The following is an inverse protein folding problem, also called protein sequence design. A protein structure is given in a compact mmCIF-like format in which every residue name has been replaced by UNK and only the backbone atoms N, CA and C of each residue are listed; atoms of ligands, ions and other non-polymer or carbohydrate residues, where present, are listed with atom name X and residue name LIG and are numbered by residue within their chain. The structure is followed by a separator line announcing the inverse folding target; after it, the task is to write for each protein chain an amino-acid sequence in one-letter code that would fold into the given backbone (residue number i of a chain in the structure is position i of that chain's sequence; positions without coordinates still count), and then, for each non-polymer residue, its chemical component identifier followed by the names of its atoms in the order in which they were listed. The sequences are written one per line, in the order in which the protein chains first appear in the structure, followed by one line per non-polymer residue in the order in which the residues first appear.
data_IF_549878418712
#
_entry.id   IF_549878418712
#
_cell.length_a   1.000
_cell.length_b   1.000
_cell.length_c   1.000
_cell.angle_alpha   90.00
_cell.angle_beta   90.00
_cell.angle_gamma   90.00
#
_symmetry.space_group_name_H-M   'P 1'
#
loop_
_entity.id
_entity.type
_entity.pdbx_description
1 polymer ?
#
# COMPACT_ATOMS: atom_id res chain seq x y z
N UNK A 1 39.06 -1.11 -11.46
CA UNK A 1 38.40 -0.09 -12.80
C UNK A 1 37.18 0.62 -12.69
N UNK A 2 37.22 1.64 -12.76
CA UNK A 2 35.94 2.59 -12.13
C UNK A 2 34.69 2.49 -13.15
N UNK A 3 33.78 2.15 -12.36
CA UNK A 3 32.26 1.42 -13.11
C UNK A 3 31.77 2.40 -14.45
N UNK A 4 32.31 3.85 -14.24
CA UNK A 4 31.68 4.82 -14.99
C UNK A 4 32.45 4.62 -16.67
N UNK A 5 33.32 3.45 -16.87
CA UNK A 5 33.47 3.59 -18.93
C UNK A 5 32.62 2.09 -19.55
N UNK A 6 31.39 1.87 -18.59
CA UNK A 6 30.07 0.91 -19.39
C UNK A 6 29.09 1.99 -19.31
N UNK A 7 28.88 3.05 -18.63
CA UNK A 7 27.93 3.56 -18.54
C UNK A 7 26.54 3.05 -18.05
N UNK A 8 26.74 2.62 -16.87
CA UNK A 8 26.37 1.95 -15.50
C UNK A 8 26.28 2.81 -14.43
N UNK A 9 25.61 3.96 -14.07
CA UNK A 9 25.40 4.64 -12.88
C UNK A 9 24.88 3.54 -11.78
N UNK A 10 26.02 3.92 -10.78
CA UNK A 10 25.77 3.42 -9.37
C UNK A 10 24.17 4.04 -9.17
N UNK A 11 23.47 2.42 -8.73
CA UNK A 11 22.25 2.61 -7.86
C UNK A 11 22.56 2.25 -6.60
N UNK A 12 22.63 3.04 -6.05
CA UNK A 12 22.76 2.69 -4.08
C UNK A 12 21.18 2.00 -3.67
N UNK A 13 21.32 1.07 -3.52
CA UNK A 13 19.86 0.40 -3.18
C UNK A 13 19.64 0.95 -1.28
N UNK A 14 18.58 1.28 -0.90
CA UNK A 14 18.29 2.03 0.38
C UNK A 14 17.76 1.09 1.07
N UNK A 15 18.16 0.28 2.05
CA UNK A 15 18.17 -0.54 3.36
C UNK A 15 18.81 -0.96 4.05
N UNK A 16 18.20 -1.75 5.08
CA UNK A 16 18.67 -1.59 6.71
C UNK A 16 19.67 -0.75 6.98
N UNK A 17 21.00 -0.41 5.95
CA UNK A 17 22.40 -0.18 6.60
C UNK A 17 21.91 2.08 5.81
N UNK A 18 21.42 1.93 5.15
CA UNK A 18 20.73 3.60 4.51
C UNK A 18 20.68 4.15 6.32
N UNK A 19 21.65 5.31 6.04
CA UNK A 19 21.31 6.14 7.03
C UNK A 19 20.42 7.32 6.58
N UNK A 20 19.98 8.41 7.77
CA UNK A 20 19.61 9.31 7.36
C UNK A 20 20.27 10.34 5.90
N UNK A 21 21.48 10.46 5.33
CA UNK A 21 22.72 10.74 4.76
C UNK A 21 21.94 10.12 3.31
N UNK A 22 21.63 9.33 3.07
CA UNK A 22 21.18 8.25 2.24
C UNK A 22 20.33 8.77 1.69
N UNK A 23 19.05 8.64 2.62
CA UNK A 23 17.59 9.44 2.15
C UNK A 23 17.85 11.01 1.56
N UNK A 24 18.22 11.39 2.44
CA UNK A 24 18.87 13.11 2.06
C UNK A 24 19.22 12.78 0.99
N UNK A 25 20.20 12.12 0.59
CA UNK A 25 20.95 12.40 -1.22
C UNK A 25 19.58 11.68 -2.44
N UNK A 26 19.13 11.06 -2.02
CA UNK A 26 17.96 10.16 -2.78
C UNK A 26 17.00 11.39 -3.12
N UNK A 27 16.56 12.31 -1.90
CA UNK A 27 15.28 13.12 -1.93
C UNK A 27 15.44 14.29 -2.84
N UNK A 28 16.91 14.71 -2.63
CA UNK A 28 17.37 15.91 -3.31
C UNK A 28 17.69 15.79 -4.59
N UNK A 29 17.65 14.36 -4.92
CA UNK A 29 17.89 13.76 -6.75
C UNK A 29 16.27 14.20 -6.97
N UNK A 30 15.31 14.01 -6.22
CA UNK A 30 13.94 13.60 -6.63
C UNK A 30 13.73 15.20 -6.53
N UNK A 31 14.30 15.88 -5.90
CA UNK A 31 13.32 17.49 -5.90
C UNK A 31 12.65 17.76 -5.10
N UNK A 32 12.31 16.50 -3.91
CA UNK A 32 11.47 16.11 -3.16
C UNK A 32 11.93 17.08 -1.14
N UNK A 33 11.34 17.83 -0.98
CA UNK A 33 11.66 18.73 0.03
C UNK A 33 10.79 17.74 1.26
N UNK A 34 11.15 17.58 2.35
CA UNK A 34 10.47 16.86 3.46
C UNK A 34 10.61 17.34 4.79
N UNK A 35 9.58 17.23 5.95
CA UNK A 35 9.90 17.97 6.83
C UNK A 35 10.70 17.15 7.88
N UNK A 36 10.61 17.59 8.88
CA UNK A 36 11.90 16.08 9.68
C UNK A 36 11.59 15.08 10.39
N UNK A 37 9.98 15.81 10.63
CA UNK A 37 9.06 14.40 11.32
C UNK A 37 8.81 13.31 9.76
N UNK A 38 8.37 13.68 8.74
CA UNK A 38 7.79 13.14 7.22
C UNK A 38 8.79 12.11 7.13
N UNK A 39 10.61 13.11 6.57
CA UNK A 39 11.81 12.34 6.97
C UNK A 39 11.51 11.13 7.82
N UNK A 40 11.87 11.35 8.95
CA UNK A 40 11.85 10.21 10.02
C UNK A 40 10.84 9.05 9.82
N UNK A 41 9.82 9.47 9.66
CA UNK A 41 8.67 8.40 8.92
C UNK A 41 8.90 7.73 8.22
N UNK A 42 9.48 8.30 6.87
CA UNK A 42 9.81 7.52 5.60
C UNK A 42 11.17 6.81 5.63
N UNK A 43 12.00 7.06 6.55
CA UNK A 43 13.30 6.26 6.99
C UNK A 43 13.07 4.89 7.55
N UNK A 44 11.86 5.79 9.18
CA UNK A 44 11.37 4.28 9.67
C UNK A 44 10.49 2.78 8.63
N UNK A 45 9.94 3.14 7.58
CA UNK A 45 9.13 2.54 6.90
C UNK A 45 10.08 2.03 5.75
N UNK A 46 10.94 2.70 5.22
CA UNK A 46 12.44 1.81 4.43
C UNK A 46 13.58 0.94 5.25
N UNK A 47 13.56 0.78 7.02
CA UNK A 47 13.79 0.38 7.44
C UNK A 47 12.79 -1.17 7.92
N UNK A 48 11.80 -0.90 8.01
CA UNK A 48 10.89 -2.35 8.32
C UNK A 48 11.13 -2.74 7.04
N UNK A 49 10.88 -2.26 5.77
CA UNK A 49 11.13 -2.78 4.64
C UNK A 49 12.43 -3.70 4.45
N UNK A 50 12.93 -3.24 5.04
CA UNK A 50 14.74 -3.84 5.04
C UNK A 50 14.90 -5.10 5.94
N UNK A 51 14.13 -4.68 7.26
CA UNK A 51 13.91 -6.00 8.05
C UNK A 51 13.16 -6.89 7.46
N UNK A 52 11.89 -6.62 6.53
CA UNK A 52 11.37 -8.34 5.90
C UNK A 52 11.80 -8.28 4.61
N UNK A 53 13.67 -8.31 4.50
CA UNK A 53 14.72 -8.82 3.42
C UNK A 53 14.24 -8.08 1.89
N UNK A 54 13.26 -6.72 2.22
CA UNK A 54 12.99 -5.63 1.04
C UNK A 54 14.51 -5.17 0.44
N UNK A 55 14.73 -5.12 -0.55
CA UNK A 55 15.95 -4.39 -1.35
C UNK A 55 14.56 -2.37 -1.82
N UNK A 56 15.02 -1.62 -0.89
CA UNK A 56 14.46 -0.48 -1.75
C UNK A 56 15.44 0.29 -2.33
N UNK A 57 14.48 0.05 -3.83
CA UNK A 57 15.37 1.44 -5.20
C UNK A 57 15.38 2.81 -4.96
N UNK A 58 15.94 3.60 -5.62
CA UNK A 58 15.48 5.15 -5.47
C UNK A 58 14.23 5.44 -6.13
N UNK A 59 13.96 4.20 -7.11
CA UNK A 59 12.53 4.37 -7.88
C UNK A 59 11.47 4.32 -6.83
N UNK A 60 11.69 4.00 -5.87
CA UNK A 60 10.29 3.20 -4.98
C UNK A 60 9.91 4.57 -3.98
N UNK A 61 10.99 5.64 -3.73
CA UNK A 61 10.90 6.57 -2.81
C UNK A 61 9.71 7.17 -3.11
N UNK A 62 9.58 7.65 -4.03
CA UNK A 62 8.01 8.86 -4.54
C UNK A 62 7.18 7.81 -3.85
N UNK A 63 6.73 6.67 -3.85
CA UNK A 63 6.12 5.83 -3.55
C UNK A 63 5.77 5.35 -2.29
N UNK A 64 6.63 5.36 -1.54
CA UNK A 64 6.87 5.36 -0.09
C UNK A 64 6.44 6.28 0.79
N UNK A 65 6.90 7.68 -0.01
CA UNK A 65 6.85 9.51 0.74
C UNK A 65 5.28 9.00 0.89
N UNK A 66 4.69 8.89 -0.63
CA UNK A 66 3.10 9.04 -0.62
C UNK A 66 2.11 8.18 0.26
N UNK A 67 2.84 6.84 0.27
CA UNK A 67 2.14 5.88 1.09
C UNK A 67 2.62 6.47 2.68
N UNK A 68 3.89 6.90 3.15
CA UNK A 68 3.96 7.08 4.37
C UNK A 68 2.92 8.57 4.59
N UNK A 69 3.15 9.57 3.97
CA UNK A 69 2.09 10.80 4.42
C UNK A 69 1.02 11.05 4.40
N UNK A 70 0.32 9.79 3.77
CA UNK A 70 -1.21 9.49 3.44
C UNK A 70 -1.24 8.27 4.67
N UNK A 71 -0.62 7.68 4.89
CA UNK A 71 -1.20 6.85 5.53
C UNK A 71 -1.82 7.08 7.43
N UNK A 72 -2.82 7.05 7.83
CA UNK A 72 -2.91 7.62 8.91
C UNK A 72 -2.04 6.83 10.24
N UNK A 73 -1.77 7.62 10.54
CA UNK A 73 -0.97 6.64 12.74
C UNK A 73 -2.21 6.00 13.42
N UNK A 74 -3.34 6.34 13.30
CA UNK A 74 -4.75 5.70 13.58
C UNK A 74 -5.79 5.18 12.65
N UNK A 75 -5.78 3.41 13.13
CA UNK A 75 -6.44 2.99 12.57
C UNK A 75 -7.53 2.89 12.89
N UNK A 76 -8.54 3.31 11.67
CA UNK A 76 -10.22 3.40 11.96
C UNK A 76 -10.67 1.85 11.85
N UNK A 77 -10.21 1.61 10.60
CA UNK A 77 -10.97 0.33 9.73
C UNK A 77 -9.63 -0.87 10.06
N UNK A 78 -9.94 -2.10 10.04
CA UNK A 78 -9.68 -3.00 10.17
C UNK A 78 -10.02 -4.28 9.40
N UNK A 79 -9.25 -4.83 8.28
CA UNK A 79 -9.64 -6.21 7.81
C UNK A 79 -9.41 -7.49 8.79
N UNK A 80 -10.14 -7.70 9.69
CA UNK A 80 -10.17 -8.99 10.52
C UNK A 80 -9.48 -10.03 10.01
N UNK A 81 -10.30 -10.50 8.96
CA UNK A 81 -10.58 -11.53 8.11
C UNK A 81 -10.47 -11.36 6.95
N UNK A 82 -10.19 -12.59 5.89
CA UNK A 82 -10.57 -12.75 4.15
C UNK A 82 -10.09 -14.22 4.51
N UNK A 83 -10.67 -14.50 3.22
CA UNK A 83 -10.51 -15.85 2.30
C UNK A 83 -10.80 -15.77 0.74
N UNK A 84 -10.10 -15.94 0.09
CA UNK A 84 -9.93 -15.71 -0.98
C UNK A 84 -9.88 -17.51 -1.86
N UNK A 85 -10.93 -17.38 -2.85
CA UNK A 85 -10.79 -19.08 -3.61
C UNK A 85 -10.62 -18.76 -4.62
N UNK A 86 -9.85 -19.60 -5.70
CA UNK A 86 -9.68 -18.96 -6.83
C UNK A 86 -9.59 -20.85 -7.94
N UNK A 87 -10.68 -21.14 -8.22
CA UNK A 87 -9.89 -22.32 -9.02
C UNK A 87 -10.34 -22.31 -10.53
N UNK A 88 -10.17 -23.10 -11.29
CA UNK A 88 -10.09 -23.15 -12.82
C UNK A 88 -11.06 -23.54 -13.30
N UNK A 89 -12.13 -23.86 -12.39
CA UNK A 89 -13.96 -24.53 -13.08
C UNK A 89 -14.62 -23.92 -12.82
N UNK A 90 -14.23 -22.71 -11.56
CA UNK A 90 -15.49 -22.03 -10.92
C UNK A 90 -15.23 -20.46 -10.98
N UNK A 91 -16.20 -19.38 -11.32
CA UNK A 91 -15.93 -18.13 -10.86
C UNK A 91 -15.25 -18.20 -9.37
N UNK A 92 -14.06 -17.09 -9.30
CA UNK A 92 -13.16 -16.77 -8.14
C UNK A 92 -14.28 -16.44 -7.06
N UNK A 93 -14.30 -16.36 -5.90
CA UNK A 93 -14.80 -16.13 -4.76
C UNK A 93 -14.39 -15.32 -3.14
N UNK A 94 -14.78 -14.38 -2.59
CA UNK A 94 -14.19 -14.24 -1.43
C UNK A 94 -15.02 -13.83 -0.90
N UNK A 95 -14.59 -14.15 1.11
CA UNK A 95 -14.98 -13.35 2.28
C UNK A 95 -14.27 -12.41 2.42
N UNK A 96 -14.95 -11.30 3.64
CA UNK A 96 -14.06 -10.92 4.24
C UNK A 96 -15.06 -10.07 5.33
N UNK A 97 -14.28 -9.72 6.43
CA UNK A 97 -14.72 -9.27 7.36
C UNK A 97 -14.20 -8.19 7.92
N UNK A 98 -14.59 -7.00 8.09
CA UNK A 98 -14.14 -5.32 8.69
C UNK A 98 -14.56 -5.04 9.78
N UNK A 99 -13.74 -4.60 10.18
CA UNK A 99 -14.05 -4.03 11.73
C UNK A 99 -14.00 -2.17 11.56
N UNK A 100 -15.13 -1.46 12.11
CA UNK A 100 -14.66 -0.19 11.61
C UNK A 100 -15.46 0.62 12.96
N UNK A 101 -14.31 0.97 14.18
CA UNK A 101 -14.90 1.71 15.43
C UNK A 101 -14.89 0.63 16.29
N UNK A 102 -14.78 -0.79 16.22
CA UNK A 102 -15.56 -1.73 17.09
C UNK A 102 -16.93 -2.73 16.54
N UNK A 103 -18.04 -1.86 15.55
CA UNK A 103 -18.33 -2.76 14.60
C UNK A 103 -17.76 -3.69 13.53
N UNK A 104 -18.00 -5.21 13.38
CA UNK A 104 -17.93 -5.58 12.10
C UNK A 104 -19.13 -6.08 11.42
N UNK A 105 -18.46 -6.14 10.35
CA UNK A 105 -19.54 -6.12 8.72
C UNK A 105 -18.62 -7.58 8.11
N UNK A 106 -19.68 -8.66 7.80
CA UNK A 106 -18.88 -9.36 6.80
C UNK A 106 -19.70 -9.87 5.81
N UNK A 107 -18.86 -9.89 4.68
CA UNK A 107 -19.79 -9.78 3.17
C UNK A 107 -19.03 -10.88 2.58
N UNK A 108 -19.89 -11.44 1.44
CA UNK A 108 -18.86 -12.47 0.12
C UNK A 108 -19.27 -11.79 -0.92
N UNK A 109 -18.42 -12.28 -1.77
CA UNK A 109 -18.15 -11.46 -3.61
C UNK A 109 -17.65 -12.25 -4.13
N UNK A 110 -18.24 -12.56 -5.60
CA UNK A 110 -17.41 -13.05 -6.83
C UNK A 110 -16.75 -11.89 -7.44
N UNK A 111 -15.99 -12.35 -8.47
CA UNK A 111 -15.28 -11.45 -9.44
C UNK A 111 -14.18 -12.35 -10.42
N UNK A 112 -13.94 -11.56 -11.87
CA UNK A 112 -13.08 -12.41 -12.72
C UNK A 112 -11.93 -13.01 -12.07
N UNK A 113 -11.54 -12.58 -11.39
CA UNK A 113 -10.21 -13.00 -10.67
C UNK A 113 -10.11 -12.51 -8.91
N UNK A 114 -9.08 -13.10 -8.16
CA UNK A 114 -9.41 -13.66 -6.93
C UNK A 114 -9.36 -11.92 -6.07
N UNK A 115 -8.14 -11.20 -6.28
CA UNK A 115 -8.39 -9.53 -6.46
C UNK A 115 -10.15 -9.13 -6.11
N UNK A 116 -10.51 -9.56 -7.14
CA UNK A 116 -11.59 -8.34 -7.83
C UNK A 116 -13.08 -9.14 -6.93
N UNK A 117 -13.21 -10.45 -6.48
CA UNK A 117 -13.46 -11.27 -5.66
C UNK A 117 -13.61 -10.91 -4.35
N UNK A 118 -12.55 -10.21 -3.70
CA UNK A 118 -12.47 -9.42 -2.68
C UNK A 118 -12.89 -7.90 -2.86
N UNK A 119 -12.36 -7.46 -3.53
CA UNK A 119 -13.12 -6.34 -3.84
C UNK A 119 -14.32 -6.01 -3.85
N UNK A 120 -14.85 -7.06 -4.31
CA UNK A 120 -16.71 -6.65 -4.43
C UNK A 120 -17.61 -7.07 -3.08
N UNK A 121 -16.48 -8.04 -2.42
CA UNK A 121 -16.80 -8.49 -0.79
C UNK A 121 -16.60 -7.28 0.43
N UNK A 122 -15.82 -6.91 -0.36
CA UNK A 122 -15.23 -5.65 0.83
C UNK A 122 -16.22 -4.12 0.29
N UNK A 123 -16.60 -4.03 -1.07
CA UNK A 123 -17.28 -3.06 -0.85
C UNK A 123 -18.51 -3.33 -0.31
N UNK A 124 -19.30 -4.63 -0.38
CA UNK A 124 -20.55 -4.75 0.41
C UNK A 124 -20.21 -4.50 1.47
N UNK A 125 -19.24 -4.64 2.55
CA UNK A 125 -19.14 -4.83 4.04
C UNK A 125 -18.74 -3.49 4.52
N UNK A 126 -18.37 -2.25 3.57
CA UNK A 126 -18.18 -1.28 3.97
C UNK A 126 -19.42 -0.07 3.77
N UNK A 127 -19.97 -0.86 2.37
CA UNK A 127 -21.25 -0.22 2.42
C UNK A 127 -22.49 0.16 3.78
N UNK A 128 -22.00 -1.67 4.33
CA UNK A 128 -22.84 -1.30 5.83
C UNK A 128 -22.04 -0.59 7.08
N UNK A 129 -21.17 -0.06 6.62
CA UNK A 129 -20.68 1.56 7.39
C UNK A 129 -20.52 2.64 6.62
N UNK A 130 -21.34 2.98 5.47
CA UNK A 130 -21.71 4.09 5.05
C UNK A 130 -20.66 4.75 4.17
N UNK A 131 -19.41 3.83 3.74
CA UNK A 131 -18.43 4.12 3.34
C UNK A 131 -18.27 4.12 1.24
N UNK A 132 -18.37 5.09 0.58
CA UNK A 132 -18.02 4.10 -0.54
C UNK A 132 -16.44 4.13 -0.48
N UNK A 133 -16.35 2.98 -1.75
CA UNK A 133 -15.24 2.92 -2.09
C UNK A 133 -14.45 3.53 -3.25
N UNK A 134 -13.68 4.30 -3.48
CA UNK A 134 -12.46 4.93 -4.82
C UNK A 134 -12.21 4.18 -5.60
N UNK A 135 -12.35 4.40 -6.69
CA UNK A 135 -12.01 3.58 -7.81
C UNK A 135 -10.65 3.30 -8.10
N UNK A 136 -10.23 1.90 -8.58
CA UNK A 136 -9.09 1.51 -8.75
C UNK A 136 -8.87 1.58 -10.06
N UNK A 137 -7.46 2.50 -10.42
CA UNK A 137 -7.28 3.02 -11.62
C UNK A 137 -6.30 2.11 -12.27
N UNK A 138 -5.64 1.99 -11.22
CA UNK A 138 -4.19 1.29 -11.71
C UNK A 138 -3.44 0.33 -10.74
N UNK A 139 -3.04 -0.97 -10.92
CA UNK A 139 -2.58 -2.31 -10.14
C UNK A 139 -1.28 -2.80 -10.75
N UNK A 140 -0.68 -2.44 -9.64
CA UNK A 140 1.17 -3.24 -10.11
C UNK A 140 1.37 -4.01 -9.09
N UNK A 141 1.75 -5.13 -9.43
CA UNK A 141 2.48 -5.93 -8.94
C UNK A 141 3.91 -6.23 -9.12
N UNK A 142 5.21 -6.51 -8.35
CA UNK A 142 6.41 -6.22 -8.25
C UNK A 142 6.88 -7.27 -7.28
N UNK A 143 7.67 -8.42 -7.43
CA UNK A 143 8.54 -9.32 -6.70
C UNK A 143 10.33 -8.58 -6.88
N UNK A 144 10.58 -7.58 -6.15
CA UNK A 144 11.94 -8.06 -6.06
C UNK A 144 13.08 -9.12 -6.21
N UNK A 145 13.88 -8.85 -7.34
CA UNK A 145 14.73 -9.82 -7.64
C UNK A 145 15.46 -10.04 -6.10
N UNK A 146 15.27 -11.12 -5.37
CA UNK A 146 15.87 -11.69 -4.50
C UNK A 146 16.66 -13.14 -4.34
N UNK A 147 16.34 -13.58 -5.75
CA UNK A 147 16.76 -15.11 -5.85
C UNK A 147 16.43 -16.04 -5.03
N UNK A 148 15.25 -16.15 -4.37
CA UNK A 148 14.89 -17.24 -3.36
C UNK A 148 13.65 -17.09 -3.73
N UNK A 149 12.96 -18.40 -3.20
CA UNK A 149 11.73 -18.53 -3.20
C UNK A 149 10.55 -17.93 -2.12
N UNK A 150 11.21 -17.41 -1.00
CA UNK A 150 10.75 -16.22 -0.22
C UNK A 150 10.08 -15.11 -0.45
N UNK A 151 10.54 -14.81 -1.95
CA UNK A 151 10.76 -13.13 -2.04
C UNK A 151 9.53 -12.33 -1.65
N UNK A 152 9.47 -11.40 -1.10
CA UNK A 152 8.43 -9.95 -0.98
C UNK A 152 7.57 -10.02 -1.80
N UNK A 153 6.26 -9.92 -1.88
CA UNK A 153 5.34 -9.08 -3.41
C UNK A 153 5.00 -7.54 -2.50
N UNK A 154 5.15 -6.92 -3.65
CA UNK A 154 4.92 -5.43 -3.59
C UNK A 154 3.81 -5.49 -4.41
N UNK A 155 2.79 -5.05 -3.95
CA UNK A 155 1.07 -4.11 -4.35
C UNK A 155 1.08 -3.01 -4.07
N UNK A 156 1.24 -2.25 -5.84
CA UNK A 156 0.99 -0.92 -5.41
C UNK A 156 -0.75 -0.83 -6.16
N UNK A 157 -1.33 0.01 -5.80
CA UNK A 157 -2.68 0.67 -5.67
C UNK A 157 -3.04 2.00 -5.97
N UNK A 158 -3.27 2.21 -7.10
CA UNK A 158 -3.50 4.13 -7.23
C UNK A 158 -5.38 3.66 -7.56
N UNK A 159 -5.74 4.94 -6.49
CA UNK A 159 -7.33 5.07 -5.81
C UNK A 159 -7.37 6.11 -6.56
N UNK A 160 -8.56 6.24 -7.85
CA UNK A 160 -9.73 7.53 -7.88
C UNK A 160 -10.46 8.24 -7.45
N UNK A 161 -11.26 9.14 -7.01
CA UNK A 161 -12.32 9.53 -6.38
C UNK A 161 -12.88 11.04 -7.44
N UNK A 162 -14.23 10.59 -7.64
CA UNK A 162 -14.48 11.62 -8.27
C UNK A 162 -14.13 13.03 -7.94
N UNK A 163 -13.66 14.02 -8.52
CA UNK A 163 -13.40 15.43 -8.10
C UNK A 163 -12.36 15.52 -7.19
N UNK A 164 -11.70 14.47 -7.05
CA UNK A 164 -10.61 14.64 -6.22
C UNK A 164 -9.15 14.20 -6.45
N UNK A 165 -8.29 14.92 -6.23
CA UNK A 165 -6.91 14.23 -6.77
C UNK A 165 -6.50 12.82 -6.20
N UNK A 166 -6.30 11.74 -6.81
CA UNK A 166 -6.47 10.23 -6.33
C UNK A 166 -4.92 10.33 -5.50
N UNK A 167 -4.77 9.07 -5.11
CA UNK A 167 -3.64 8.50 -4.05
C UNK A 167 -3.20 7.33 -4.38
N UNK A 168 -1.85 7.11 -3.71
CA UNK A 168 -1.35 5.05 -3.92
C UNK A 168 -1.09 4.80 -2.44
N UNK A 169 -1.65 3.79 -2.47
CA UNK A 169 -1.15 2.99 -1.49
C UNK A 169 -0.43 1.54 -1.71
N UNK A 170 0.78 1.17 -1.07
CA UNK A 170 1.58 -0.06 -1.00
C UNK A 170 1.36 -1.15 0.38
N UNK A 171 1.49 -2.12 -0.62
CA UNK A 171 1.16 -3.35 0.31
C UNK A 171 2.45 -4.08 0.50
N UNK A 172 3.25 -4.59 1.70
CA UNK A 172 4.43 -5.47 1.10
C UNK A 172 3.79 -7.09 1.66
N UNK A 173 4.09 -8.12 0.96
CA UNK A 173 3.60 -9.29 1.84
C UNK A 173 4.48 -10.93 0.79
N UNK A 174 4.69 -11.47 1.74
CA UNK A 174 4.82 -13.05 1.08
C UNK A 174 4.09 -13.39 -0.05
N UNK A 175 3.16 -12.90 0.06
CA UNK A 175 1.59 -13.52 -1.04
C UNK A 175 1.39 -12.11 -1.53
N UNK A 176 0.69 -12.40 -2.76
CA UNK A 176 0.13 -11.25 -3.71
C UNK A 176 -1.09 -10.87 -3.47
N UNK A 177 -2.09 -11.70 -2.64
CA UNK A 177 -3.67 -11.15 -2.27
C UNK A 177 -3.30 -10.41 -0.59
N UNK A 178 -2.30 -10.59 -0.12
CA UNK A 178 -1.68 -10.29 1.27
C UNK A 178 -1.33 -9.00 1.01
N UNK A 179 -0.20 -8.80 -0.03
CA UNK A 179 -0.12 -7.69 -0.15
C UNK A 179 -0.74 -6.25 -0.73
N UNK A 180 -1.84 -6.91 -1.66
CA UNK A 180 -3.20 -5.79 -2.28
C UNK A 180 -4.22 -5.27 -0.76
N UNK A 181 -4.11 -7.02 0.08
CA UNK A 181 -5.08 -6.46 1.05
C UNK A 181 -4.78 -5.14 2.07
N UNK A 182 -3.15 -5.45 2.00
CA UNK A 182 -2.39 -4.27 2.99
C UNK A 182 -2.67 -3.01 2.19
N UNK A 183 -2.11 -3.33 1.10
CA UNK A 183 -2.48 -1.84 0.56
C UNK A 183 -3.93 -1.25 0.38
N UNK A 184 -4.69 -2.33 0.61
CA UNK A 184 -6.33 -1.99 0.40
C UNK A 184 -6.85 -1.38 1.66
N UNK A 185 -6.23 -2.05 3.06
CA UNK A 185 -6.56 -1.36 4.42
C UNK A 185 -5.78 -0.10 4.59
N UNK A 186 -4.88 0.05 4.13
CA UNK A 186 -4.49 1.60 3.93
C UNK A 186 -5.45 2.51 3.46
N UNK A 187 -5.83 2.11 2.03
CA UNK A 187 -6.41 3.44 1.39
C UNK A 187 -8.24 3.36 2.14
N UNK A 188 -8.52 2.73 3.01
CA UNK A 188 -9.61 2.56 3.49
C UNK A 188 -9.60 3.42 4.94
N UNK A 189 -8.12 3.26 5.49
CA UNK A 189 -8.20 3.82 6.43
C UNK A 189 -7.71 5.68 6.26
N UNK A 190 -7.24 6.41 5.19
CA UNK A 190 -7.24 7.37 4.48
C UNK A 190 -8.57 7.82 4.10
N UNK A 191 -9.47 7.74 3.91
CA UNK A 191 -11.08 7.63 3.41
C UNK A 191 -11.85 7.76 4.29
N UNK A 192 -11.47 6.98 5.63
CA UNK A 192 -12.01 6.96 6.93
C UNK A 192 -11.62 8.27 7.15
N UNK A 193 -10.28 8.98 7.92
CA UNK A 193 -10.14 10.08 8.03
C UNK A 193 -10.53 11.33 7.10
N UNK A 194 -10.41 11.26 6.02
CA UNK A 194 -11.17 12.30 5.84
C UNK A 194 -12.72 12.61 5.49
N UNK A 195 -13.25 11.47 5.86
CA UNK A 195 -14.70 11.63 6.16
C UNK A 195 -14.86 11.68 8.03
N UNK A 196 -14.10 11.17 8.37
CA UNK A 196 -14.25 12.10 10.31
C UNK A 196 -13.45 13.71 9.52
N UNK A 197 -12.72 14.07 9.28
CA UNK A 197 -12.17 15.46 9.30
C UNK A 197 -13.55 16.46 8.58
N UNK A 198 -14.42 15.76 7.78
CA UNK A 198 -15.21 16.90 7.12
C UNK A 198 -16.34 16.85 7.83
N UNK A 199 -16.98 15.96 8.98
CA UNK A 199 -17.73 16.29 10.00
C UNK A 199 -17.11 17.15 10.98
N UNK A 200 -15.90 16.86 11.25
CA UNK A 200 -15.59 18.22 12.47
C UNK A 200 -16.00 19.48 11.87
N UNK A 201 -15.67 20.05 10.75
CA UNK A 201 -15.94 21.44 9.85
C UNK A 201 -17.16 22.08 10.14
N UNK A 202 -18.20 20.92 10.22
CA UNK A 202 -19.73 21.31 10.23
C UNK A 202 -20.45 21.37 11.15
N UNK A 203 -19.78 21.07 12.42
CA UNK A 203 -19.94 21.93 13.62
C UNK A 203 -19.63 22.60 14.29
#
# INVERSE_FOLDING_TARGET
MAPQRFGRERRYALGKLSGKASLEHNLEKLGVSLSEDNRKQVLERIIELGDKKYTVVPEDLLMIIADVLKTPEEQLIRIESYNVVVSSNEMPQASVTVNFRGKSAHAMGTGDGGYNAFMTALKIAMQEHGFELPHLSDYRVRIPPSGRTDALVETFIRWDKEGETGFSTLGVDSDQIGAAVIATEKMLNIIAHEAGSLNVKSS
#
